data_IF_515007586193
#
_entry.id   IF_515007586193
#
_cell.length_a   1.000
_cell.length_b   1.000
_cell.length_c   1.000
_cell.angle_alpha   90.00
_cell.angle_beta   90.00
_cell.angle_gamma   90.00
#
_symmetry.space_group_name_H-M   'P 1'
#
loop_
_entity.id
_entity.type
_entity.pdbx_description
1 polymer ?
#
# COMPACT_ATOMS: atom_id res chain seq x y z
N UNK A 1 -6.03 8.83 70.78
CA UNK A 1 -5.88 8.51 72.51
C UNK A 1 -6.52 9.54 73.43
N UNK A 2 -6.88 8.93 74.45
CA UNK A 2 -7.70 9.39 75.72
C UNK A 2 -6.61 9.74 76.23
N UNK A 3 -6.49 10.21 77.37
CA UNK A 3 -5.57 10.82 78.77
C UNK A 3 -5.11 9.56 79.62
N UNK A 4 -5.91 8.13 79.29
CA UNK A 4 -5.77 6.80 79.98
C UNK A 4 -4.77 5.83 79.37
N UNK A 5 -4.52 6.00 78.20
CA UNK A 5 -3.59 5.20 77.04
C UNK A 5 -4.48 3.62 76.86
N UNK A 6 -5.94 3.77 76.88
CA UNK A 6 -6.29 2.96 76.25
C UNK A 6 -6.95 3.33 74.86
N UNK A 7 -6.72 2.25 74.22
CA UNK A 7 -6.51 2.46 72.70
C UNK A 7 -7.78 2.48 72.21
N UNK A 8 -8.80 3.35 71.39
CA UNK A 8 -9.93 3.49 71.14
C UNK A 8 -10.18 2.36 70.01
N UNK A 9 -11.15 1.25 70.53
CA UNK A 9 -11.43 0.16 69.70
C UNK A 9 -12.32 0.09 68.39
N UNK A 10 -12.73 1.59 68.43
CA UNK A 10 -13.85 2.31 67.25
C UNK A 10 -13.05 3.62 66.65
N UNK A 11 -11.49 3.71 66.30
CA UNK A 11 -11.09 4.24 65.74
C UNK A 11 -11.83 5.40 64.83
N UNK A 12 -12.33 6.77 64.51
CA UNK A 12 -12.86 7.08 63.44
C UNK A 12 -12.07 7.14 62.26
N UNK A 13 -13.01 6.01 61.43
CA UNK A 13 -12.51 6.05 60.01
C UNK A 13 -13.62 7.15 59.56
N UNK A 14 -12.83 7.64 58.26
CA UNK A 14 -14.10 8.04 57.31
C UNK A 14 -14.30 7.40 55.70
N UNK A 15 -15.16 6.69 55.65
CA UNK A 15 -15.37 6.08 54.38
C UNK A 15 -15.79 6.86 53.76
N UNK A 16 -14.86 7.48 52.26
CA UNK A 16 -15.29 8.33 51.72
C UNK A 16 -15.75 7.32 50.10
N UNK A 17 -17.09 7.31 49.62
CA UNK A 17 -17.35 6.82 48.45
C UNK A 17 -16.49 6.99 47.51
N UNK A 18 -15.10 7.00 46.76
CA UNK A 18 -14.62 7.73 45.75
C UNK A 18 -15.81 6.97 44.57
N UNK A 19 -16.54 7.56 44.04
CA UNK A 19 -17.26 7.38 43.03
C UNK A 19 -16.20 7.31 41.35
N UNK A 20 -15.69 6.62 41.12
CA UNK A 20 -14.96 6.09 39.94
C UNK A 20 -15.84 6.70 38.53
N UNK A 21 -15.20 7.45 37.76
CA UNK A 21 -15.99 7.94 36.22
C UNK A 21 -15.35 7.21 35.50
N UNK A 22 -16.40 6.00 34.89
CA UNK A 22 -15.40 5.16 34.01
C UNK A 22 -14.75 5.98 32.88
N UNK A 23 -13.82 5.23 32.05
CA UNK A 23 -13.27 5.94 30.98
C UNK A 23 -13.91 5.90 29.79
N UNK A 24 -13.69 6.40 28.53
CA UNK A 24 -14.32 6.57 27.40
C UNK A 24 -13.48 6.51 26.47
N UNK A 25 -13.99 5.41 25.37
CA UNK A 25 -12.35 5.32 24.29
C UNK A 25 -13.68 5.34 22.47
N UNK A 26 -12.83 6.03 21.82
CA UNK A 26 -13.14 6.18 20.93
C UNK A 26 -12.40 5.89 19.39
N UNK A 27 -13.11 5.10 17.89
CA UNK A 27 -11.98 5.32 17.05
C UNK A 27 -11.43 6.73 16.66
N UNK A 28 -10.45 6.56 16.20
CA UNK A 28 -10.11 7.44 15.27
C UNK A 28 -10.49 7.54 13.51
N UNK A 29 -10.80 8.38 13.17
CA UNK A 29 -11.66 8.97 12.22
C UNK A 29 -11.00 8.57 10.37
N UNK A 30 -9.34 8.77 10.99
CA UNK A 30 -8.12 8.47 10.06
C UNK A 30 -8.36 7.20 10.05
N UNK A 31 -8.47 5.78 11.17
CA UNK A 31 -8.02 4.64 10.78
C UNK A 31 -9.66 4.01 10.47
N UNK A 32 -10.72 4.58 9.74
CA UNK A 32 -12.02 4.17 9.62
C UNK A 32 -11.95 3.34 8.73
N UNK A 33 -12.66 1.66 8.51
CA UNK A 33 -12.38 0.38 7.64
C UNK A 33 -12.78 0.45 6.23
N UNK A 34 -12.53 0.16 5.35
CA UNK A 34 -13.28 0.49 4.09
C UNK A 34 -14.15 -0.73 4.48
N UNK A 35 -15.15 -0.91 3.20
CA UNK A 35 -16.26 -2.31 3.40
C UNK A 35 -15.33 -3.89 2.94
N UNK A 36 -14.40 -3.32 2.51
CA UNK A 36 -13.57 -4.32 1.97
C UNK A 36 -12.49 -4.54 2.01
N UNK A 37 -11.17 -5.45 3.22
CA UNK A 37 -9.94 -5.29 2.93
C UNK A 37 -8.97 -6.58 2.53
N UNK A 38 -7.88 -6.73 2.29
CA UNK A 38 -7.14 -8.06 1.84
C UNK A 38 -7.32 -8.47 3.44
N UNK A 39 -6.45 -9.63 3.73
CA UNK A 39 -6.49 -9.91 5.44
C UNK A 39 -5.02 -9.12 6.84
N UNK A 40 -5.81 -7.69 6.13
CA UNK A 40 -4.73 -6.89 6.94
C UNK A 40 -5.78 -5.75 7.62
N UNK A 41 -5.42 -5.22 8.53
CA UNK A 41 -6.46 -3.69 9.22
C UNK A 41 -5.80 -3.19 10.47
N UNK A 42 -5.44 -2.03 9.87
CA UNK A 42 -5.47 -1.22 11.47
C UNK A 42 -6.00 -0.33 11.88
N UNK A 43 -6.44 -0.48 13.24
CA UNK A 43 -7.15 0.18 14.25
C UNK A 43 -6.09 1.25 15.12
N UNK A 44 -6.90 1.83 15.17
CA UNK A 44 -6.60 3.36 16.31
C UNK A 44 -7.69 4.37 16.33
N UNK A 45 -6.77 4.58 17.95
CA UNK A 45 -8.17 4.98 19.15
C UNK A 45 -7.83 5.96 19.90
N UNK A 46 -8.78 6.85 20.32
CA UNK A 46 -8.17 7.62 21.99
C UNK A 46 -9.01 7.31 23.02
N UNK A 47 -8.54 7.31 23.77
CA UNK A 47 -8.78 6.95 25.11
C UNK A 47 -8.96 8.32 26.26
N UNK A 48 -10.05 8.14 27.11
CA UNK A 48 -10.12 9.57 27.85
C UNK A 48 -10.61 9.20 29.24
N UNK A 49 -9.58 9.33 30.09
CA UNK A 49 -10.34 9.25 31.52
C UNK A 49 -10.85 10.53 32.35
N UNK A 50 -11.56 11.01 33.42
CA UNK A 50 -11.33 12.09 33.96
C UNK A 50 -10.46 12.54 34.58
N UNK A 51 -9.75 11.36 35.74
CA UNK A 51 -9.01 11.44 36.22
C UNK A 51 -7.22 11.31 35.48
N UNK A 52 -7.61 11.80 34.55
CA UNK A 52 -6.25 11.56 33.33
C UNK A 52 -6.32 9.84 32.03
N UNK A 53 -5.95 10.83 30.56
CA UNK A 53 -5.38 9.36 29.81
C UNK A 53 -4.52 8.52 30.28
N UNK A 54 -3.67 8.74 31.41
CA UNK A 54 -2.46 7.94 32.15
C UNK A 54 -3.15 7.04 33.13
N UNK A 55 -4.48 7.41 33.71
CA UNK A 55 -5.55 6.42 34.52
C UNK A 55 -5.73 5.23 33.41
N UNK A 56 -5.73 5.23 32.12
CA UNK A 56 -6.27 4.12 31.63
C UNK A 56 -4.94 2.97 31.58
N UNK A 57 -5.69 1.88 32.22
CA UNK A 57 -4.19 0.54 32.09
C UNK A 57 -4.55 -0.36 31.29
N UNK A 58 -5.61 -0.49 30.68
CA UNK A 58 -5.75 -1.65 29.75
C UNK A 58 -6.87 -0.84 28.42
N UNK A 59 -6.57 -1.44 27.40
CA UNK A 59 -7.51 -1.86 26.12
C UNK A 59 -7.90 -3.16 26.21
N UNK A 60 -9.24 -3.67 25.96
CA UNK A 60 -9.66 -5.11 25.81
C UNK A 60 -10.28 -5.11 24.48
N UNK A 61 -10.18 -5.49 23.68
CA UNK A 61 -10.57 -5.82 22.07
C UNK A 61 -10.82 -7.53 21.94
N UNK A 62 -11.43 -7.62 21.05
CA UNK A 62 -12.19 -8.53 20.67
C UNK A 62 -12.46 -8.68 19.13
N UNK A 63 -12.46 -10.08 18.58
CA UNK A 63 -12.89 -9.91 16.76
C UNK A 63 -14.03 -10.82 16.85
N UNK A 64 -14.88 -10.33 16.32
CA UNK A 64 -16.18 -10.98 15.72
C UNK A 64 -16.70 -11.77 17.19
N UNK A 65 -17.06 -11.66 18.13
CA UNK A 65 -16.88 -11.94 19.42
C UNK A 65 -17.40 -10.87 20.75
N UNK A 66 -17.95 -10.68 21.43
CA UNK A 66 -18.36 -9.87 22.55
C UNK A 66 -18.40 -10.47 23.94
N UNK A 67 -17.71 -11.70 24.00
CA UNK A 67 -17.62 -12.62 25.02
C UNK A 67 -16.04 -12.50 25.74
N UNK A 68 -15.22 -13.14 24.69
CA UNK A 68 -13.66 -13.38 25.22
C UNK A 68 -12.87 -11.87 24.38
N UNK A 69 -12.74 -11.47 25.38
CA UNK A 69 -11.81 -10.04 25.31
C UNK A 69 -10.33 -10.35 25.73
N UNK A 70 -9.44 -10.01 24.76
CA UNK A 70 -7.94 -9.74 25.40
C UNK A 70 -7.45 -8.34 25.61
N UNK A 71 -6.69 -8.22 26.43
CA UNK A 71 -5.79 -6.89 26.97
C UNK A 71 -5.12 -6.54 26.21
N UNK A 72 -4.42 -5.39 26.17
CA UNK A 72 -3.46 -4.83 25.71
C UNK A 72 -3.15 -3.53 26.50
N UNK A 73 -1.76 -3.07 26.87
CA UNK A 73 -1.16 -1.85 27.58
C UNK A 73 -2.42 -1.15 27.27
N UNK A 74 -2.57 0.12 28.56
CA UNK A 74 -3.09 1.55 28.04
C UNK A 74 -2.80 2.42 27.39
N UNK A 75 -0.99 2.38 27.22
CA UNK A 75 -0.83 3.12 26.47
C UNK A 75 -0.18 2.90 24.62
N UNK A 76 -1.09 1.53 24.68
CA UNK A 76 -1.24 1.00 22.77
C UNK A 76 -2.41 2.19 22.47
N UNK A 77 -2.15 2.79 21.35
CA UNK A 77 -3.64 3.49 20.84
C UNK A 77 -3.20 2.97 19.26
N UNK A 78 -2.84 1.87 18.99
CA UNK A 78 -2.92 1.49 17.54
C UNK A 78 -2.76 -0.09 17.17
N UNK A 79 -3.67 -0.80 16.44
CA UNK A 79 -3.19 -2.00 16.13
C UNK A 79 -3.51 -2.10 15.05
N UNK A 80 -2.60 -3.49 14.22
CA UNK A 80 -2.13 -4.57 13.34
C UNK A 80 -3.31 -5.38 13.27
N UNK A 81 -4.22 -6.21 12.91
CA UNK A 81 -4.48 -7.58 12.77
C UNK A 81 -4.08 -7.99 10.98
N UNK A 82 -3.51 -8.95 11.51
CA UNK A 82 -3.12 -10.06 10.07
C UNK A 82 -4.21 -11.55 10.17
N UNK A 83 -4.05 -12.12 8.92
CA UNK A 83 -4.71 -13.38 9.00
C UNK A 83 -4.98 -14.39 10.37
N UNK A 84 -3.29 -14.01 10.76
CA UNK A 84 -2.91 -15.06 11.97
C UNK A 84 -3.90 -14.34 13.55
N UNK A 85 -3.81 -12.98 13.65
CA UNK A 85 -4.73 -12.20 14.30
C UNK A 85 -6.52 -13.02 14.81
N UNK A 86 -6.77 -13.75 13.56
CA UNK A 86 -8.05 -14.33 13.60
C UNK A 86 -9.18 -13.93 12.98
N UNK A 87 -8.74 -12.98 12.09
CA UNK A 87 -9.74 -12.38 10.63
C UNK A 87 -10.11 -13.68 9.94
N UNK A 88 -11.13 -13.45 9.71
CA UNK A 88 -12.26 -14.34 8.99
C UNK A 88 -11.96 -13.96 7.69
N UNK A 89 -11.21 -15.16 6.69
CA UNK A 89 -11.44 -14.38 5.11
C UNK A 89 -12.41 -15.00 4.93
N UNK A 90 -13.02 -14.20 3.70
CA UNK A 90 -14.18 -14.45 2.91
C UNK A 90 -15.59 -14.16 3.56
N UNK A 91 -15.05 -13.24 4.88
CA UNK A 91 -16.21 -13.23 5.70
C UNK A 91 -16.32 -11.90 6.20
N UNK A 92 -17.36 -11.24 6.67
CA UNK A 92 -17.48 -9.72 7.09
C UNK A 92 -17.12 -9.99 8.68
N UNK A 93 -16.30 -9.04 9.30
CA UNK A 93 -15.40 -9.18 10.69
C UNK A 93 -16.03 -8.18 10.84
N UNK A 94 -15.93 -7.99 12.33
CA UNK A 94 -16.06 -6.06 13.51
C UNK A 94 -15.54 -6.65 14.53
N UNK A 95 -14.71 -5.85 14.62
CA UNK A 95 -13.63 -5.15 15.87
C UNK A 95 -14.26 -4.81 17.04
N UNK A 96 -14.43 -4.65 17.91
CA UNK A 96 -14.29 -4.72 19.11
C UNK A 96 -13.81 -4.34 20.29
N UNK A 97 -13.85 -2.93 21.28
CA UNK A 97 -13.22 -2.10 22.11
C UNK A 97 -13.80 -2.07 23.28
N UNK A 98 -13.05 -1.76 24.36
CA UNK A 98 -13.36 -1.02 25.18
C UNK A 98 -11.98 -0.91 26.52
N UNK A 99 -11.80 0.17 27.21
CA UNK A 99 -11.09 0.70 28.06
C UNK A 99 -11.46 0.42 29.68
N UNK A 100 -10.16 0.20 30.47
CA UNK A 100 -10.22 -0.36 31.83
C UNK A 100 -9.56 0.67 32.56
N UNK A 101 -9.47 1.38 33.36
CA UNK A 101 -9.03 2.19 34.33
C UNK A 101 -8.55 2.08 35.40
N UNK A 102 -7.21 2.41 36.28
CA UNK A 102 -6.74 1.64 37.30
C UNK A 102 -7.35 1.11 37.92
N UNK A 103 -8.63 1.70 38.42
CA UNK A 103 -9.61 1.45 39.64
C UNK A 103 -10.55 0.32 39.02
N UNK A 104 -10.59 -0.75 37.78
CA UNK A 104 -10.87 -1.51 37.02
C UNK A 104 -12.69 -1.14 36.94
N UNK A 105 -13.10 0.04 36.47
CA UNK A 105 -13.87 0.36 35.92
C UNK A 105 -13.93 0.24 34.33
N UNK A 106 -14.82 -0.13 33.44
CA UNK A 106 -15.14 -0.03 31.98
C UNK A 106 -15.59 1.10 30.91
N UNK A 107 -15.32 1.41 30.09
CA UNK A 107 -16.21 1.54 29.38
C UNK A 107 -17.00 1.10 28.88
N UNK A 108 -17.81 1.54 27.91
CA UNK A 108 -19.01 0.98 27.09
C UNK A 108 -18.07 0.40 25.78
N UNK A 109 -18.64 -0.44 25.43
CA UNK A 109 -18.02 -1.54 24.33
C UNK A 109 -18.26 -0.32 22.97
N UNK A 110 -17.26 -0.09 22.63
CA UNK A 110 -17.43 0.46 20.91
C UNK A 110 -16.84 -1.00 19.72
N UNK A 111 -17.62 -0.42 18.69
CA UNK A 111 -17.19 -1.53 17.52
C UNK A 111 -16.99 -1.18 16.30
N UNK A 112 -15.81 -1.58 15.36
CA UNK A 112 -15.56 -0.96 14.21
C UNK A 112 -15.76 -2.18 13.25
N UNK A 113 -16.68 -2.22 12.13
CA UNK A 113 -17.61 -0.70 11.70
C UNK A 113 -18.75 -0.92 12.25
N UNK A 114 -19.54 0.19 12.60
CA UNK A 114 -20.69 0.10 13.31
C UNK A 114 -22.01 -0.39 12.30
N UNK A 115 -23.07 -0.60 13.06
CA UNK A 115 -24.07 -1.59 12.75
C UNK A 115 -24.42 -1.40 11.01
N UNK A 116 -24.28 0.11 11.12
CA UNK A 116 -24.47 0.48 9.41
C UNK A 116 -24.21 0.14 8.39
N UNK A 117 -22.65 -0.46 8.80
CA UNK A 117 -21.63 -0.83 7.87
C UNK A 117 -20.91 -2.49 8.13
N UNK A 118 -20.51 -2.98 7.06
CA UNK A 118 -20.00 -4.13 7.35
C UNK A 118 -18.11 -4.03 6.64
N UNK A 119 -17.60 -4.87 6.89
CA UNK A 119 -16.11 -5.10 6.71
C UNK A 119 -15.56 -6.59 6.60
N UNK A 120 -15.76 -6.81 5.09
CA UNK A 120 -15.77 -7.84 4.25
C UNK A 120 -13.91 -8.08 4.44
N UNK A 121 -13.38 -8.90 4.80
CA UNK A 121 -12.24 -9.56 4.73
C UNK A 121 -11.79 -10.57 3.45
N UNK A 122 -11.35 -10.09 2.35
CA UNK A 122 -11.24 -11.44 1.44
C UNK A 122 -9.94 -11.82 1.48
N UNK A 123 -9.68 -13.12 0.93
CA UNK A 123 -8.73 -13.71 1.12
C UNK A 123 -8.07 -13.65 -0.30
N UNK A 124 -6.45 -13.44 0.19
CA UNK A 124 -5.15 -13.27 -1.32
C UNK A 124 -5.70 -14.23 -1.78
N UNK A 125 -5.98 -14.20 -3.44
CA UNK A 125 -5.99 -15.38 -3.68
C UNK A 125 -4.86 -16.01 -5.23
N UNK A 126 -3.81 -14.95 -4.94
CA UNK A 126 -2.61 -15.38 -6.29
C UNK A 126 -1.34 -14.88 -5.21
N UNK A 127 -0.21 -14.85 -5.71
CA UNK A 127 1.07 -14.33 -5.10
C UNK A 127 1.43 -12.80 -5.94
N UNK A 128 1.00 -12.39 -6.66
CA UNK A 128 0.76 -11.19 -7.42
C UNK A 128 -0.32 -10.14 -7.26
N UNK A 129 0.33 -8.78 -6.72
CA UNK A 129 -0.70 -7.71 -6.54
C UNK A 129 -0.80 -6.73 -7.64
N UNK A 130 -1.75 -6.38 -8.10
CA UNK A 130 -1.68 -5.65 -9.16
C UNK A 130 -2.42 -4.49 -8.33
N UNK A 131 -1.27 -3.35 -8.49
CA UNK A 131 -1.84 -2.04 -7.76
C UNK A 131 -2.27 -1.13 -8.80
N UNK A 132 -3.39 -0.86 -9.19
CA UNK A 132 -4.09 0.05 -10.08
C UNK A 132 -4.19 1.36 -9.45
N UNK A 133 -2.78 2.17 -9.85
CA UNK A 133 -3.09 3.59 -9.28
C UNK A 133 -2.74 4.85 -10.48
N UNK A 134 -4.03 4.20 -11.17
CA UNK A 134 -4.54 4.62 -12.57
C UNK A 134 -5.61 5.59 -12.69
N UNK A 135 -5.88 6.34 -13.45
CA UNK A 135 -7.14 7.44 -13.48
C UNK A 135 -8.45 6.80 -13.67
N UNK A 136 -9.53 7.56 -13.83
CA UNK A 136 -10.96 7.16 -14.44
C UNK A 136 -10.51 6.50 -15.71
N UNK A 137 -10.06 7.69 -16.40
CA UNK A 137 -10.31 7.32 -18.02
C UNK A 137 -9.42 6.51 -18.56
N UNK A 138 -8.62 6.02 -17.94
CA UNK A 138 -7.52 5.00 -17.96
C UNK A 138 -7.81 3.82 -18.31
N UNK A 139 -8.75 3.40 -17.35
CA UNK A 139 -9.28 2.23 -16.93
C UNK A 139 -9.95 1.77 -17.94
N UNK A 140 -10.08 2.14 -18.45
CA UNK A 140 -10.93 1.29 -20.06
C UNK A 140 -9.64 1.05 -21.00
N UNK A 141 -8.77 1.39 -20.69
CA UNK A 141 -7.83 0.49 -21.30
C UNK A 141 -6.69 -0.43 -20.60
N UNK A 142 -6.54 0.05 -19.41
CA UNK A 142 -5.86 -1.02 -18.87
C UNK A 142 -6.48 -2.14 -18.33
N UNK A 143 -7.28 -2.26 -17.75
CA UNK A 143 -8.33 -3.25 -17.44
C UNK A 143 -8.58 -4.70 -18.51
N UNK A 144 -9.10 -4.69 -19.60
CA UNK A 144 -8.66 -5.35 -20.79
C UNK A 144 -7.08 -5.69 -21.12
N UNK A 145 -6.06 -4.68 -21.22
CA UNK A 145 -5.15 -5.20 -21.65
C UNK A 145 -3.90 -6.59 -20.61
N UNK A 146 -4.54 -5.61 -18.94
CA UNK A 146 -4.33 -7.31 -17.88
C UNK A 146 -5.30 -7.99 -17.68
N UNK A 147 -6.42 -8.06 -17.92
CA UNK A 147 -7.09 -9.32 -17.82
C UNK A 147 -6.44 -10.36 -19.47
N UNK A 148 -6.15 -9.81 -20.60
CA UNK A 148 -5.44 -10.67 -21.63
C UNK A 148 -3.89 -11.00 -21.54
N UNK A 149 -3.38 -9.66 -20.70
CA UNK A 149 -1.78 -10.43 -20.99
C UNK A 149 -1.34 -11.13 -19.32
N UNK A 150 -2.03 -10.99 -18.18
CA UNK A 150 -2.15 -12.10 -16.81
C UNK A 150 -2.39 -13.37 -17.41
N UNK A 151 -3.12 -14.30 -18.24
CA UNK A 151 -3.35 -15.13 -18.95
C UNK A 151 -3.40 -16.18 -18.03
N UNK A 152 -2.40 -16.76 -17.34
CA UNK A 152 -2.11 -18.24 -16.54
C UNK A 152 -1.80 -17.58 -15.30
N UNK A 153 -1.49 -16.55 -14.98
CA UNK A 153 -0.78 -15.89 -13.54
C UNK A 153 -2.34 -15.48 -12.71
N UNK A 154 -2.19 -15.90 -11.42
CA UNK A 154 -3.04 -15.38 -10.47
C UNK A 154 -2.74 -14.45 -9.68
N UNK A 155 -3.29 -12.89 -9.78
CA UNK A 155 -3.54 -12.26 -9.50
C UNK A 155 -4.32 -11.56 -8.63
N UNK A 156 -4.38 -10.91 -7.67
CA UNK A 156 -5.17 -9.72 -7.14
C UNK A 156 -5.18 -8.57 -7.06
N UNK A 157 -6.03 -7.66 -7.32
CA UNK A 157 -6.30 -6.17 -7.84
C UNK A 157 -6.35 -5.18 -6.08
N UNK A 158 -5.23 -4.43 -5.87
CA UNK A 158 -5.66 -3.00 -4.87
C UNK A 158 -5.70 -2.32 -6.07
N UNK A 159 -7.58 -0.90 -6.17
CA UNK A 159 -6.92 -0.19 -6.18
C UNK A 159 -6.92 1.03 -5.41
N UNK A 160 -6.32 2.02 -5.96
CA UNK A 160 -5.69 3.01 -4.73
C UNK A 160 -6.65 4.34 -5.68
N UNK A 161 -6.78 4.55 -7.12
CA UNK A 161 -6.95 6.04 -7.46
C UNK A 161 -7.78 6.15 -8.16
N UNK A 162 -9.10 5.08 -8.63
CA UNK A 162 -10.23 4.96 -9.23
C UNK A 162 -11.02 6.24 -8.12
N UNK A 163 -11.58 6.64 -8.62
CA UNK A 163 -12.72 7.81 -7.60
C UNK A 163 -12.04 9.31 -6.75
N UNK A 164 -10.34 9.35 -8.13
CA UNK A 164 -10.08 10.81 -7.32
C UNK A 164 -9.32 10.30 -6.40
N UNK A 165 -8.79 9.47 -6.25
CA UNK A 165 -7.82 9.21 -5.02
C UNK A 165 -8.14 8.70 -3.54
N UNK A 166 -9.56 8.76 -3.65
CA UNK A 166 -10.69 8.24 -2.34
C UNK A 166 -10.06 6.98 -1.72
N UNK A 167 -9.50 6.44 -2.12
CA UNK A 167 -9.53 4.64 -2.39
C UNK A 167 -7.58 4.78 -1.93
N UNK A 168 -6.80 5.67 -1.58
CA UNK A 168 -5.54 5.98 -0.83
C UNK A 168 -5.45 5.04 0.30
N UNK A 169 -4.50 4.59 0.54
CA UNK A 169 -4.57 3.79 2.05
C UNK A 169 -3.94 5.28 3.21
N UNK A 170 -5.37 5.11 3.50
CA UNK A 170 -5.30 6.41 4.54
C UNK A 170 -4.04 6.17 5.87
N UNK A 171 -3.98 5.00 6.27
CA UNK A 171 -2.90 4.56 7.02
C UNK A 171 -1.74 4.03 6.14
N UNK A 172 -1.00 4.20 5.95
CA UNK A 172 0.39 4.26 5.32
C UNK A 172 1.10 3.11 6.02
N UNK A 173 1.56 2.97 6.97
CA UNK A 173 2.53 2.37 7.82
C UNK A 173 1.69 2.12 9.47
N UNK A 174 1.27 0.98 9.90
CA UNK A 174 2.20 -0.13 9.07
C UNK A 174 0.53 -0.74 7.65
N UNK A 175 -0.13 -0.80 7.81
CA UNK A 175 -1.75 -1.22 7.12
C UNK A 175 -0.89 -1.60 6.06
N UNK A 176 -0.87 -0.59 4.84
CA UNK A 176 -0.40 -0.87 3.68
C UNK A 176 0.83 -1.47 3.25
N UNK A 177 2.46 -1.43 3.86
CA UNK A 177 3.42 -2.13 4.09
C UNK A 177 2.82 -3.96 4.05
N UNK A 178 2.13 -4.02 5.31
CA UNK A 178 1.39 -5.63 5.71
C UNK A 178 0.68 -5.87 4.73
N UNK A 179 -0.46 -4.99 4.02
CA UNK A 179 -1.03 -5.39 2.41
C UNK A 179 0.15 -5.76 1.62
N UNK A 180 0.54 -5.48 1.43
CA UNK A 180 1.81 -5.28 0.36
C UNK A 180 2.70 -7.31 0.28
N UNK A 181 3.01 -6.65 1.60
CA UNK A 181 3.84 -8.27 2.19
C UNK A 181 3.16 -9.64 2.16
N UNK A 182 1.31 -9.66 2.31
CA UNK A 182 0.76 -10.64 1.54
C UNK A 182 1.39 -11.25 0.30
N UNK A 183 1.78 -10.67 -0.47
CA UNK A 183 2.07 -10.88 -2.15
C UNK A 183 3.49 -10.83 -2.28
N UNK A 184 4.19 -12.05 -2.88
CA UNK A 184 5.71 -12.13 -3.54
C UNK A 184 6.30 -11.47 -4.81
N UNK A 185 4.95 -10.64 -5.18
CA UNK A 185 5.12 -9.65 -6.07
C UNK A 185 3.79 -8.92 -6.64
N UNK A 186 4.64 -7.86 -6.50
CA UNK A 186 3.83 -6.59 -6.86
C UNK A 186 4.04 -5.65 -8.43
N UNK A 187 3.07 -4.98 -9.01
CA UNK A 187 2.75 -4.96 -10.12
C UNK A 187 2.17 -3.30 -9.36
N UNK A 188 2.92 -2.46 -9.63
CA UNK A 188 2.48 -1.17 -9.31
C UNK A 188 2.10 -0.23 -11.02
N UNK A 189 1.32 0.12 -11.45
CA UNK A 189 1.05 0.37 -12.24
C UNK A 189 0.17 2.16 -12.68
N UNK A 190 0.47 2.94 -13.10
CA UNK A 190 -0.25 4.22 -13.05
C UNK A 190 -0.20 5.05 -14.52
N UNK A 191 -0.75 6.16 -14.79
CA UNK A 191 -1.04 6.38 -16.04
C UNK A 191 0.00 7.61 -16.49
N UNK A 192 0.33 8.09 -17.48
CA UNK A 192 1.21 9.18 -18.29
C UNK A 192 2.02 9.74 -17.70
N UNK A 193 1.60 10.01 -16.09
CA UNK A 193 2.95 11.11 -15.14
C UNK A 193 2.21 12.78 -15.51
N UNK A 194 1.07 13.05 -15.83
CA UNK A 194 0.80 14.41 -16.09
C UNK A 194 -0.16 14.67 -14.68
N UNK A 195 -0.39 16.11 -14.17
CA UNK A 195 -0.88 16.18 -12.69
C UNK A 195 -2.09 15.25 -12.31
N UNK A 196 -3.05 14.95 -13.29
CA UNK A 196 -4.00 14.06 -13.19
C UNK A 196 -3.86 12.34 -12.87
N UNK A 197 -3.19 12.34 -13.60
CA UNK A 197 -2.42 10.87 -14.52
C UNK A 197 -1.19 10.55 -13.43
N UNK A 198 -0.61 11.00 -12.78
CA UNK A 198 0.68 10.60 -11.61
C UNK A 198 0.53 9.63 -11.20
N UNK A 199 1.86 8.75 -10.63
CA UNK A 199 1.90 7.33 -9.61
C UNK A 199 1.92 8.23 -8.61
N UNK A 200 1.24 7.80 -7.64
CA UNK A 200 1.58 8.58 -5.93
C UNK A 200 2.91 7.70 -5.70
N UNK A 201 3.87 8.67 -6.16
CA UNK A 201 5.44 8.26 -5.69
C UNK A 201 5.50 9.08 -3.92
N UNK A 202 5.08 9.64 -3.56
CA UNK A 202 5.42 9.42 -1.98
C UNK A 202 4.57 8.14 -1.49
N UNK A 203 3.60 7.72 -1.48
CA UNK A 203 3.08 6.45 -1.16
C UNK A 203 4.39 5.53 -1.34
N UNK A 204 4.41 5.62 -2.94
CA UNK A 204 5.94 4.23 -3.11
C UNK A 204 6.90 3.81 -2.20
N UNK A 205 7.50 5.47 -2.11
CA UNK A 205 8.75 5.65 -1.78
C UNK A 205 8.52 5.35 -0.41
N UNK A 206 7.61 5.73 -0.12
CA UNK A 206 7.40 5.22 2.17
C UNK A 206 6.95 3.67 2.15
N UNK A 207 6.84 2.97 1.27
CA UNK A 207 6.74 1.79 1.36
C UNK A 207 7.14 0.28 0.63
N UNK A 208 7.64 0.76 -1.32
CA UNK A 208 8.45 -0.12 -1.84
C UNK A 208 9.63 -0.44 -0.54
N UNK A 209 10.81 0.10 0.04
CA UNK A 209 11.89 -0.40 0.38
C UNK A 209 11.26 -0.85 1.85
N UNK A 210 10.59 -1.11 2.42
CA UNK A 210 10.50 -1.34 3.78
C UNK A 210 9.43 -3.14 3.33
N UNK A 211 8.85 -3.10 1.85
CA UNK A 211 8.48 -4.35 1.38
C UNK A 211 9.57 -5.49 0.89
N UNK A 212 10.25 -4.95 -0.07
CA UNK A 212 11.36 -5.26 -0.72
C UNK A 212 12.22 -5.42 0.54
N UNK A 213 12.18 -5.05 1.66
CA UNK A 213 13.08 -6.20 2.34
C UNK A 213 12.55 -7.36 3.54
N UNK A 214 11.28 -6.86 2.98
CA UNK A 214 10.61 -8.48 3.22
C UNK A 214 10.84 -9.63 2.38
N UNK A 215 12.07 -9.31 1.12
CA UNK A 215 12.25 -10.01 0.07
C UNK A 215 10.95 -10.06 -0.94
N UNK A 216 10.16 -9.02 -1.26
CA UNK A 216 8.68 -8.74 -2.18
C UNK A 216 9.77 -8.30 -3.07
N UNK A 217 9.19 -8.09 -4.25
CA UNK A 217 9.63 -7.48 -5.88
C UNK A 217 8.49 -7.11 -6.54
N UNK A 218 8.82 -5.89 -7.21
CA UNK A 218 8.34 -4.91 -7.65
C UNK A 218 8.55 -4.99 -9.28
N UNK A 219 7.41 -4.99 -10.29
CA UNK A 219 7.86 -4.10 -11.47
C UNK A 219 6.66 -2.48 -11.65
N UNK A 220 7.53 -1.50 -11.18
CA UNK A 220 6.84 -0.20 -11.36
C UNK A 220 6.71 0.01 -12.66
N UNK A 221 5.58 0.46 -13.25
CA UNK A 221 5.42 0.87 -14.46
C UNK A 221 4.87 2.91 -14.40
N UNK A 222 5.30 3.37 -14.87
CA UNK A 222 4.76 4.73 -14.96
C UNK A 222 5.04 6.10 -15.51
N UNK A 223 4.74 6.99 -16.42
CA UNK A 223 4.74 7.53 -17.22
C UNK A 223 5.63 8.88 -16.17
N UNK A 224 5.94 9.67 -16.88
CA UNK A 224 6.15 11.24 -16.69
C UNK A 224 5.68 12.14 -17.34
N UNK A 225 5.52 13.52 -16.66
CA UNK A 225 4.67 14.64 -17.70
C UNK A 225 5.83 15.06 -18.60
N UNK A 226 5.38 15.99 -19.53
CA UNK A 226 6.45 16.52 -20.01
C UNK A 226 7.00 18.06 -19.42
N UNK A 227 6.31 18.44 -18.78
CA UNK A 227 6.81 19.53 -17.80
C UNK A 227 7.21 19.35 -16.65
N UNK A 228 8.13 19.66 -15.96
CA UNK A 228 8.39 19.29 -14.68
C UNK A 228 7.94 19.61 -13.51
N UNK A 229 6.83 19.03 -13.21
CA UNK A 229 6.72 19.03 -11.53
C UNK A 229 6.28 18.10 -11.33
N UNK A 230 7.26 16.96 -10.70
CA UNK A 230 6.93 16.05 -9.65
C UNK A 230 7.87 16.85 -8.57
N UNK A 231 6.76 17.45 -7.93
CA UNK A 231 6.72 17.86 -6.38
C UNK A 231 5.74 16.99 -5.41
N UNK A 232 6.07 15.33 -5.54
CA UNK A 232 5.70 14.03 -5.41
C UNK A 232 6.84 13.41 -5.05
N UNK A 233 7.27 12.58 -4.00
CA UNK A 233 8.24 11.33 -3.60
C UNK A 233 8.98 11.23 -5.05
N UNK A 234 10.50 10.96 -4.30
CA UNK A 234 11.78 10.42 -5.63
C UNK A 234 11.55 9.09 -5.89
N UNK A 235 11.44 8.63 -7.26
CA UNK A 235 11.90 7.78 -8.05
C UNK A 235 12.84 6.60 -7.27
N UNK A 236 14.33 7.54 -7.05
CA UNK A 236 15.49 7.37 -6.46
C UNK A 236 15.36 6.39 -4.99
N UNK A 237 14.27 6.78 -4.48
CA UNK A 237 14.18 6.65 -3.23
C UNK A 237 13.98 4.72 -3.11
N UNK A 238 13.28 4.69 -4.26
CA UNK A 238 12.67 3.35 -4.41
C UNK A 238 13.60 2.07 -5.91
N UNK A 239 14.03 2.71 -6.99
CA UNK A 239 14.78 2.04 -7.77
C UNK A 239 16.20 2.66 -8.18
N UNK A 240 16.65 2.01 -8.99
CA UNK A 240 18.10 2.68 -9.11
C UNK A 240 17.93 3.60 -10.67
N UNK A 241 17.17 4.63 -10.08
CA UNK A 241 17.56 5.96 -11.24
C UNK A 241 18.24 6.97 -10.44
N UNK A 242 19.06 7.80 -11.24
CA UNK A 242 19.87 9.02 -10.72
C UNK A 242 18.89 9.97 -10.97
N UNK A 243 18.83 10.31 -12.16
CA UNK A 243 18.46 11.42 -12.33
C UNK A 243 17.10 11.10 -13.63
N UNK A 244 15.73 11.99 -13.76
CA UNK A 244 15.07 11.82 -15.15
C UNK A 244 15.50 12.57 -15.87
N UNK A 245 15.68 12.45 -17.00
CA UNK A 245 16.22 12.99 -18.60
C UNK A 245 15.09 14.18 -18.79
N UNK A 246 16.20 15.58 -19.17
CA UNK A 246 15.27 17.03 -19.97
C UNK A 246 14.66 16.40 -21.23
N UNK A 247 15.49 15.69 -21.82
CA UNK A 247 14.77 15.16 -23.54
C UNK A 247 13.25 14.09 -23.24
N UNK A 248 12.23 14.89 -23.82
CA UNK A 248 11.25 14.53 -24.28
C UNK A 248 10.97 13.58 -25.60
N UNK A 249 10.33 12.52 -25.53
CA UNK A 249 10.36 11.57 -26.89
C UNK A 249 8.40 11.74 -27.17
N UNK A 250 8.14 12.59 -28.67
CA UNK A 250 6.76 12.11 -28.82
C UNK A 250 6.60 10.24 -29.36
N UNK A 251 5.91 9.65 -28.51
CA UNK A 251 5.72 8.31 -29.00
C UNK A 251 4.47 7.91 -29.67
N UNK A 252 4.88 8.42 -31.27
CA UNK A 252 3.85 8.24 -31.99
C UNK A 252 3.55 6.78 -32.55
N UNK A 253 3.04 6.69 -34.01
CA UNK A 253 2.89 5.45 -34.21
C UNK A 253 3.86 5.95 -35.84
N UNK A 254 4.47 4.45 -35.90
CA UNK A 254 4.88 4.23 -37.52
C UNK A 254 5.55 2.92 -36.86
N UNK A 255 5.76 2.16 -38.19
CA UNK A 255 6.24 0.73 -38.47
C UNK A 255 7.77 0.57 -37.16
N UNK A 256 8.19 1.42 -37.13
CA UNK A 256 9.42 1.00 -36.44
C UNK A 256 9.60 1.35 -34.35
N UNK A 257 8.35 1.87 -34.22
CA UNK A 257 8.02 2.40 -32.85
C UNK A 257 7.84 1.78 -31.75
N UNK A 258 8.60 0.07 -31.72
CA UNK A 258 8.80 -0.64 -30.87
C UNK A 258 9.81 -0.25 -30.12
N UNK A 259 10.20 -0.09 -28.88
CA UNK A 259 10.94 -0.48 -27.83
C UNK A 259 11.91 -1.20 -28.29
N UNK A 260 13.20 -0.73 -28.39
CA UNK A 260 14.32 -1.65 -28.53
C UNK A 260 14.55 -2.76 -27.24
N UNK A 261 14.96 -3.44 -27.57
CA UNK A 261 15.13 -4.58 -26.46
C UNK A 261 16.99 -4.40 -26.09
N UNK A 262 17.10 -4.40 -24.94
CA UNK A 262 18.69 -4.09 -24.63
C UNK A 262 19.05 -5.11 -23.99
N UNK A 263 18.26 -5.73 -22.80
CA UNK A 263 18.47 -6.77 -22.35
C UNK A 263 17.66 -8.18 -23.17
N UNK A 264 18.72 -9.17 -23.75
CA UNK A 264 18.23 -9.93 -24.09
C UNK A 264 17.17 -11.38 -23.52
N UNK A 265 16.22 -11.86 -24.12
CA UNK A 265 15.01 -12.87 -23.83
C UNK A 265 13.90 -11.88 -23.52
N UNK A 266 13.97 -10.17 -23.61
CA UNK A 266 12.68 -9.90 -23.47
C UNK A 266 11.89 -9.74 -24.65
N UNK A 267 10.43 -9.58 -24.84
CA UNK A 267 10.12 -9.50 -25.59
C UNK A 267 10.31 -7.91 -26.40
N UNK A 268 9.67 -8.36 -27.60
CA UNK A 268 9.58 -6.48 -28.62
C UNK A 268 8.37 -6.16 -28.73
N UNK A 269 8.24 -5.12 -27.72
CA UNK A 269 6.75 -4.14 -27.02
C UNK A 269 6.74 -3.04 -27.88
N UNK A 270 5.31 -2.63 -28.36
CA UNK A 270 5.04 -0.74 -28.57
C UNK A 270 3.71 -0.96 -28.55
N UNK A 271 3.53 0.33 -28.69
CA UNK A 271 1.93 1.09 -28.83
C UNK A 271 1.17 0.61 -29.64
N UNK A 272 -0.12 0.25 -29.69
CA UNK A 272 -1.25 0.63 -30.84
C UNK A 272 -1.58 1.84 -30.70
N UNK A 273 -1.24 2.96 -30.31
CA UNK A 273 -1.84 4.12 -30.31
C UNK A 273 -0.89 4.88 -29.87
N UNK A 274 -0.98 6.73 -31.00
CA UNK A 274 0.35 7.31 -30.66
C UNK A 274 -0.16 8.26 -29.53
N UNK A 275 0.50 8.29 -28.62
CA UNK A 275 -0.36 9.99 -27.19
C UNK A 275 0.25 9.65 -26.01
N UNK A 276 1.54 9.45 -26.37
CA UNK A 276 2.49 9.73 -25.13
C UNK A 276 3.62 10.86 -25.21
N UNK A 277 4.51 11.47 -24.97
CA UNK A 277 5.49 12.13 -24.50
C UNK A 277 6.04 10.87 -23.39
N UNK A 278 7.30 10.73 -23.32
CA UNK A 278 8.03 9.89 -22.60
C UNK A 278 9.35 10.51 -22.51
N UNK A 279 9.91 10.35 -21.17
CA UNK A 279 11.11 11.06 -20.68
C UNK A 279 11.78 9.86 -20.32
N UNK A 280 12.90 9.74 -20.60
CA UNK A 280 14.13 8.24 -20.03
C UNK A 280 14.79 9.20 -18.51
N UNK A 281 15.57 8.17 -18.11
CA UNK A 281 16.26 7.69 -16.77
C UNK A 281 17.61 7.93 -17.04
N UNK A 282 18.48 8.31 -16.09
CA UNK A 282 19.36 8.23 -15.92
C UNK A 282 19.80 7.22 -14.92
N UNK A 283 20.87 6.39 -15.27
CA UNK A 283 21.15 5.41 -14.17
C UNK A 283 22.37 5.32 -13.08
N UNK A 284 22.80 5.20 -12.27
CA UNK A 284 23.95 4.88 -12.01
C UNK A 284 24.98 4.18 -12.59
N UNK A 285 26.03 3.84 -12.76
CA UNK A 285 26.94 2.84 -13.48
C UNK A 285 26.68 1.10 -12.79
N UNK A 286 26.50 0.41 -13.82
CA UNK A 286 26.39 -0.98 -13.78
C UNK A 286 24.61 -1.65 -13.57
N UNK A 287 23.71 -0.61 -13.96
CA UNK A 287 22.33 -0.96 -13.67
C UNK A 287 22.34 -1.83 -15.07
N UNK A 288 21.23 -2.69 -15.10
CA UNK A 288 20.88 -3.27 -16.85
C UNK A 288 19.87 -2.31 -16.92
N UNK A 289 19.76 -2.30 -18.21
CA UNK A 289 18.66 -1.70 -19.39
C UNK A 289 18.08 -2.87 -19.85
N UNK A 290 16.94 -2.37 -19.56
CA UNK A 290 15.56 -3.75 -20.28
C UNK A 290 15.58 -3.07 -21.43
N UNK A 291 14.93 -1.80 -21.95
CA UNK A 291 14.41 -0.95 -22.81
C UNK A 291 15.07 -0.04 -22.83
N UNK A 292 14.67 0.18 -24.21
CA UNK A 292 15.24 1.92 -24.90
C UNK A 292 14.44 2.87 -25.88
N UNK A 293 14.78 3.74 -26.28
CA UNK A 293 14.35 4.26 -27.56
C UNK A 293 15.81 4.55 -28.17
N UNK A 294 15.83 4.46 -29.61
CA UNK A 294 17.08 4.71 -30.34
C UNK A 294 17.36 6.33 -29.88
N UNK A 295 18.69 6.90 -30.01
CA UNK A 295 18.61 8.19 -29.59
C UNK A 295 17.74 9.39 -31.25
N UNK A 296 16.79 10.19 -30.35
CA UNK A 296 16.16 10.37 -31.35
C UNK A 296 17.15 12.29 -32.10
N UNK A 297 16.65 12.68 -32.73
CA UNK A 297 17.21 13.94 -33.21
C UNK A 297 16.92 15.51 -31.88
N UNK A 298 17.78 15.89 -31.62
CA UNK A 298 18.35 16.79 -30.03
C UNK A 298 18.14 15.88 -28.88
N UNK A 299 18.07 15.10 -29.14
CA UNK A 299 18.86 14.15 -27.47
C UNK A 299 20.12 13.76 -27.58
N UNK A 300 21.12 14.45 -26.38
CA UNK A 300 22.15 13.86 -26.34
C UNK A 300 22.85 12.57 -26.52
N UNK A 301 21.70 11.45 -25.74
CA UNK A 301 22.06 10.18 -25.36
C UNK A 301 20.85 9.13 -26.04
N UNK A 302 21.27 7.75 -26.23
CA UNK A 302 20.25 6.81 -25.90
C UNK A 302 19.38 7.36 -24.86
N UNK A 303 17.79 6.88 -24.83
CA UNK A 303 16.90 7.18 -24.01
C UNK A 303 16.69 5.81 -22.78
N UNK A 304 17.25 5.37 -21.54
CA UNK A 304 16.50 4.16 -21.53
C UNK A 304 14.93 4.51 -20.40
N UNK A 305 14.04 3.54 -21.26
CA UNK A 305 12.87 4.05 -20.44
C UNK A 305 12.71 2.38 -19.99
N UNK A 306 13.43 1.57 -19.35
CA UNK A 306 13.37 0.64 -18.44
C UNK A 306 14.60 0.25 -18.33
N UNK A 307 14.67 -0.29 -16.74
CA UNK A 307 15.79 -0.74 -15.94
C UNK A 307 15.30 -1.59 -14.84
N UNK A 308 16.46 -2.76 -14.03
CA UNK A 308 16.32 -3.64 -13.38
C UNK A 308 17.39 -3.14 -12.47
N UNK A 309 17.38 -3.52 -10.95
CA UNK A 309 18.46 -3.46 -10.03
C UNK A 309 19.50 -4.11 -10.27
N UNK A 310 19.36 -5.45 -10.73
CA UNK A 310 20.66 -6.18 -10.78
C UNK A 310 20.30 -7.18 -11.98
N UNK A 311 21.47 -7.51 -12.47
CA UNK A 311 21.17 -8.62 -13.79
C UNK A 311 20.10 -9.95 -13.76
N UNK A 312 20.62 -10.61 -12.59
CA UNK A 312 19.84 -11.46 -11.74
C UNK A 312 18.94 -11.81 -10.70
N UNK A 313 17.78 -12.36 -11.10
CA UNK A 313 17.23 -12.29 -9.97
C UNK A 313 16.53 -11.00 -9.13
N UNK A 314 15.97 -10.04 -10.22
CA UNK A 314 16.07 -8.68 -9.76
C UNK A 314 15.21 -8.38 -8.80
N UNK A 315 15.28 -7.43 -7.55
CA UNK A 315 13.97 -7.24 -6.58
C UNK A 315 13.16 -5.86 -7.14
N UNK A 316 13.53 -4.72 -8.12
CA UNK A 316 12.93 -4.33 -8.84
C UNK A 316 13.03 -4.05 -10.46
N UNK A 317 11.84 -3.81 -11.65
CA UNK A 317 11.81 -3.70 -12.70
C UNK A 317 11.66 -2.33 -12.85
N UNK A 318 11.85 -1.63 -12.85
CA UNK A 318 10.99 -0.13 -13.35
C UNK A 318 10.83 0.58 -14.70
N UNK A 319 9.77 0.84 -14.94
CA UNK A 319 9.97 1.83 -16.43
C UNK A 319 9.17 2.76 -16.31
N UNK A 320 9.22 3.77 -17.18
CA UNK A 320 9.18 5.37 -17.54
C UNK A 320 7.91 5.40 -18.22
N UNK A 321 7.05 4.58 -18.61
CA UNK A 321 5.79 4.02 -19.39
C UNK A 321 5.05 3.22 -18.86
N UNK A 322 3.67 4.06 -19.01
CA UNK A 322 2.73 2.73 -18.21
C UNK A 322 2.54 1.62 -19.87
N UNK A 323 2.78 0.40 -19.28
CA UNK A 323 2.81 -0.84 -19.63
C UNK A 323 1.56 -1.14 -20.43
N UNK A 324 0.68 -0.87 -20.25
CA UNK A 324 -0.74 -0.96 -20.88
C UNK A 324 -0.57 0.00 -22.05
N UNK A 325 -0.24 0.86 -22.38
CA UNK A 325 -0.22 1.63 -23.43
C UNK A 325 0.97 0.97 -24.68
N UNK A 326 1.59 -0.44 -23.59
CA UNK A 326 2.59 -1.05 -25.02
C UNK A 326 1.86 -2.33 -25.09
N UNK A 327 0.61 -1.80 -26.02
CA UNK A 327 -0.38 -3.14 -26.01
C UNK A 327 -0.59 -3.43 -27.59
N UNK A 328 0.69 -3.24 -28.47
CA UNK A 328 1.11 -3.45 -30.17
C UNK A 328 0.24 -4.77 -30.28
N UNK A 329 0.69 -5.81 -29.62
CA UNK A 329 1.03 -7.31 -29.79
C UNK A 329 0.12 -7.84 -27.98
N UNK A 330 -0.73 -8.42 -28.16
CA UNK A 330 -1.11 -9.09 -26.72
C UNK A 330 -0.43 -10.30 -26.83
N UNK A 331 0.14 -11.17 -27.20
CA UNK A 331 1.01 -12.08 -27.21
C UNK A 331 2.40 -11.87 -26.46
N UNK A 332 2.90 -10.34 -27.22
CA UNK A 332 4.63 -9.91 -26.73
C UNK A 332 4.08 -9.56 -25.18
N UNK A 333 2.86 -9.13 -24.76
CA UNK A 333 2.20 -8.75 -23.42
C UNK A 333 2.34 -9.77 -22.88
N UNK A 334 1.79 -11.19 -23.33
CA UNK A 334 1.89 -12.39 -22.20
C UNK A 334 3.19 -12.32 -21.77
N UNK A 335 4.10 -12.34 -23.35
CA UNK A 335 5.63 -12.99 -22.86
C UNK A 335 6.15 -11.70 -22.06
N UNK A 336 6.32 -10.33 -21.96
CA UNK A 336 6.50 -9.73 -21.08
C UNK A 336 6.01 -10.20 -19.42
N UNK A 337 4.88 -10.49 -19.31
CA UNK A 337 4.88 -10.75 -17.57
C UNK A 337 5.32 -12.07 -17.48
N UNK A 338 5.41 -13.26 -18.26
CA UNK A 338 6.04 -14.35 -18.18
C UNK A 338 7.74 -13.94 -18.34
N UNK A 339 8.20 -13.22 -18.82
CA UNK A 339 9.90 -13.13 -18.68
C UNK A 339 9.79 -12.27 -17.16
N UNK A 340 9.01 -11.36 -16.52
CA UNK A 340 9.07 -10.12 -15.71
C UNK A 340 8.86 -11.48 -14.09
N UNK A 341 7.67 -11.83 -14.13
CA UNK A 341 7.19 -12.83 -12.67
C UNK A 341 7.80 -14.33 -12.81
N UNK A 342 7.76 -15.03 -13.68
CA UNK A 342 8.30 -16.38 -14.15
C UNK A 342 10.14 -16.12 -14.03
N UNK A 343 10.38 -15.62 -14.91
CA UNK A 343 12.06 -15.84 -15.40
C UNK A 343 12.95 -15.00 -14.01
N UNK A 344 12.47 -13.28 -14.20
CA UNK A 344 13.20 -12.78 -13.67
C UNK A 344 13.03 -12.82 -11.84
N UNK A 345 11.27 -12.89 -11.88
CA UNK A 345 10.73 -12.87 -10.20
C UNK A 345 10.90 -14.41 -9.31
N UNK A 346 10.85 -15.35 -10.44
CA UNK A 346 10.71 -16.84 -9.89
C UNK A 346 9.49 -17.26 -9.52
N UNK A 347 8.37 -17.11 -10.46
CA UNK A 347 6.60 -17.50 -9.73
C UNK A 347 6.94 -18.79 -9.38
#
# INVERSE_FOLDING_TARGET
MDDKGLVDPTPASNLYPVINTPPVVTFDNTSLIPDTTFPVATFKWNGFDPDGSESIRYYWWSLNDTLNFRRIPGNINLMTLTKDSGLVVNSNNRFFLKAQDNAGAFSPVIKMPPDSSNWYVKNNSGKILLIRDIDQNNLQVAVPYFENAFDTLKYDILDIKSRNGALIPKIINPMFIETLKLYKYVLWTSGSGSVATSANLDLAQQTIPFYMQSGGKVFFTAGFPSTSILGQGSVINFAPVDSITFCTIPFVLNSDNNLNVVNSGYPVIGPSTATQFVRGIKSSSNVPVVYSFYKPSGCFDTIKVAIKDVVTNPRIIYMTMPVFNLNNNPSNSKALFRKIFIDEFGY
#
